data_IF_475234012293
#
_entry.id   IF_475234012293
#
_cell.length_a   1.000
_cell.length_b   1.000
_cell.length_c   1.000
_cell.angle_alpha   90.00
_cell.angle_beta   90.00
_cell.angle_gamma   90.00
#
_symmetry.space_group_name_H-M   'P 1'
#
loop_
_entity.id
_entity.type
_entity.pdbx_description
1 polymer ?
#
# COMPACT_ATOMS: atom_id res chain seq x y z
N UNK A 1 23.44 12.10 -9.60
CA UNK A 1 23.12 10.88 -9.69
C UNK A 1 23.25 10.10 -7.69
N UNK A 2 22.96 11.40 -6.46
CA UNK A 2 22.87 10.71 -5.42
C UNK A 2 21.18 10.25 -4.80
N UNK A 3 20.12 11.18 -5.30
CA UNK A 3 18.68 10.86 -4.94
C UNK A 3 18.12 9.60 -5.55
N UNK A 4 18.55 8.75 -5.98
CA UNK A 4 18.33 7.57 -6.90
C UNK A 4 18.97 6.62 -6.25
N UNK A 5 20.02 6.94 -5.02
CA UNK A 5 20.77 5.48 -4.14
C UNK A 5 20.04 5.95 -2.62
N UNK A 6 19.56 6.98 -2.22
CA UNK A 6 18.95 7.00 -1.24
C UNK A 6 17.56 6.76 -1.33
N UNK A 7 16.50 6.46 -2.35
CA UNK A 7 15.49 6.05 -2.37
C UNK A 7 15.60 4.54 -2.76
N UNK A 8 16.19 3.75 -3.70
CA UNK A 8 17.00 2.44 -3.29
C UNK A 8 16.93 2.12 -1.80
N UNK A 9 17.76 2.70 -1.37
CA UNK A 9 18.35 2.15 0.18
C UNK A 9 16.86 1.89 1.05
N UNK A 10 15.81 2.79 0.73
CA UNK A 10 14.62 2.81 1.48
C UNK A 10 14.29 1.63 1.26
N UNK A 11 13.48 1.67 0.06
CA UNK A 11 12.49 0.13 -1.06
C UNK A 11 13.53 -0.60 -0.69
N UNK A 12 14.63 -1.06 -0.95
CA UNK A 12 15.19 -2.38 -0.29
C UNK A 12 14.55 -3.36 1.05
N UNK A 13 14.80 -2.36 2.37
CA UNK A 13 14.79 -2.67 3.49
C UNK A 13 12.92 -3.32 3.19
N UNK A 14 12.21 -2.09 2.84
CA UNK A 14 10.92 -2.50 2.74
C UNK A 14 10.57 -3.99 2.80
N UNK A 15 11.11 -3.74 0.86
CA UNK A 15 10.60 -5.30 0.52
C UNK A 15 11.14 -6.76 0.88
N UNK A 16 12.89 -6.70 1.57
CA UNK A 16 12.81 -7.23 2.37
C UNK A 16 12.21 -7.79 3.67
N UNK A 17 11.67 -6.89 4.56
CA UNK A 17 11.36 -6.79 5.83
C UNK A 17 9.98 -7.53 5.56
N UNK A 18 8.82 -7.27 4.61
CA UNK A 18 7.53 -7.78 4.11
C UNK A 18 8.00 -9.17 3.54
N UNK A 19 9.09 -9.71 2.75
CA UNK A 19 9.58 -10.96 2.37
C UNK A 19 9.70 -11.35 3.41
N UNK A 20 10.45 -11.15 4.13
CA UNK A 20 10.60 -12.16 5.54
C UNK A 20 9.27 -12.63 6.13
N UNK A 21 8.42 -11.40 6.61
CA UNK A 21 7.59 -11.49 7.42
C UNK A 21 6.26 -12.50 6.90
N UNK A 22 5.87 -12.14 5.62
CA UNK A 22 5.14 -12.96 4.96
C UNK A 22 5.53 -14.42 4.73
N UNK A 23 7.35 -14.69 4.29
CA UNK A 23 7.56 -15.74 4.38
C UNK A 23 7.15 -16.47 6.13
N UNK A 24 7.38 -16.28 7.23
CA UNK A 24 7.07 -16.71 8.27
C UNK A 24 6.06 -17.10 8.59
N UNK A 25 4.62 -15.92 8.09
CA UNK A 25 3.23 -16.25 8.30
C UNK A 25 3.10 -16.88 7.48
N UNK A 26 3.15 -17.24 6.24
CA UNK A 26 2.99 -18.58 5.61
C UNK A 26 2.64 -19.68 6.43
N UNK A 27 3.10 -20.66 6.91
CA UNK A 27 2.85 -21.90 7.64
C UNK A 27 1.68 -21.57 8.77
N UNK A 28 0.92 -20.44 8.94
CA UNK A 28 0.05 -20.44 9.70
C UNK A 28 -1.33 -20.24 8.73
N UNK A 29 -1.52 -20.05 7.32
CA UNK A 29 -2.29 -19.56 7.07
C UNK A 29 -2.93 -21.64 6.28
N UNK A 30 -4.35 -21.37 6.34
CA UNK A 30 -4.18 -23.39 5.96
C UNK A 30 -4.34 -22.62 4.28
N UNK A 31 -3.64 -23.91 3.46
CA UNK A 31 -3.78 -24.34 2.19
C UNK A 31 -2.36 -24.65 2.04
N UNK A 32 -2.59 -25.46 0.25
CA UNK A 32 -1.04 -25.99 -0.06
C UNK A 32 -0.21 -25.35 -1.35
N UNK A 33 0.55 -25.20 -0.60
CA UNK A 33 1.95 -24.80 -1.25
C UNK A 33 2.14 -25.22 -2.35
N UNK A 34 1.62 -24.44 -3.87
CA UNK A 34 2.03 -25.20 -5.29
C UNK A 34 3.19 -24.80 -5.45
N UNK A 35 4.68 -25.07 -6.16
CA UNK A 35 5.60 -24.16 -7.42
C UNK A 35 5.39 -24.74 -8.40
N UNK A 36 4.44 -24.27 -9.20
CA UNK A 36 4.84 -24.76 -11.23
C UNK A 36 5.36 -23.42 -11.39
N UNK A 37 6.32 -23.95 -12.86
CA UNK A 37 6.82 -22.52 -13.37
C UNK A 37 5.85 -22.17 -13.61
N UNK A 38 4.77 -21.63 -14.14
CA UNK A 38 3.48 -21.05 -14.63
C UNK A 38 3.50 -20.16 -13.75
N UNK A 39 3.30 -20.87 -12.08
CA UNK A 39 3.15 -19.49 -11.14
C UNK A 39 3.54 -18.44 -11.00
N UNK A 40 4.90 -19.21 -11.35
CA UNK A 40 6.14 -18.35 -11.06
C UNK A 40 6.00 -17.15 -12.12
N UNK A 41 6.14 -17.59 -12.94
CA UNK A 41 5.57 -16.71 -14.29
C UNK A 41 4.76 -15.58 -14.26
N UNK A 42 3.23 -16.20 -14.17
CA UNK A 42 2.24 -15.35 -13.67
C UNK A 42 2.26 -14.06 -12.45
N UNK A 43 3.21 -14.93 -11.53
CA UNK A 43 3.54 -13.74 -10.26
C UNK A 43 4.81 -12.92 -10.66
N UNK A 44 5.85 -13.25 -11.75
CA UNK A 44 6.72 -12.69 -11.60
C UNK A 44 6.21 -11.74 -13.09
N UNK A 45 5.21 -11.27 -13.29
CA UNK A 45 5.01 -10.71 -15.04
C UNK A 45 4.11 -9.59 -13.67
N UNK A 46 3.04 -10.13 -12.90
CA UNK A 46 2.22 -9.23 -12.45
C UNK A 46 3.27 -8.65 -11.36
N UNK A 47 4.17 -9.12 -10.57
CA UNK A 47 4.82 -8.59 -9.32
C UNK A 47 5.92 -7.00 -10.50
N UNK A 48 6.36 -7.45 -11.46
CA UNK A 48 7.10 -6.28 -12.26
C UNK A 48 6.35 -5.21 -12.81
N UNK A 49 5.26 -5.40 -13.12
CA UNK A 49 3.89 -4.14 -13.66
C UNK A 49 3.66 -3.70 -12.76
N UNK A 50 2.72 -4.25 -11.42
CA UNK A 50 1.88 -3.92 -10.27
C UNK A 50 3.30 -2.66 -9.83
N UNK A 51 4.40 -3.38 -9.75
CA UNK A 51 5.52 -2.59 -8.53
C UNK A 51 6.18 -1.42 -9.66
N UNK A 52 6.16 -1.27 -10.55
CA UNK A 52 6.44 -0.58 -11.50
C UNK A 52 5.53 0.95 -11.43
N UNK A 53 3.95 0.51 -11.75
CA UNK A 53 3.12 1.35 -11.37
C UNK A 53 2.72 2.05 -9.99
N UNK A 54 2.94 1.02 -8.90
CA UNK A 54 2.99 1.64 -7.72
C UNK A 54 3.60 1.99 -7.25
N UNK A 55 5.43 1.92 -7.47
CA UNK A 55 6.47 2.90 -6.95
C UNK A 55 6.08 4.30 -8.02
N UNK A 56 5.63 4.02 -9.47
CA UNK A 56 5.81 5.91 -10.29
C UNK A 56 4.86 6.35 -9.36
N UNK A 57 3.38 5.85 -9.31
CA UNK A 57 2.33 6.54 -8.76
C UNK A 57 2.48 6.97 -7.45
N UNK A 58 3.15 6.30 -6.20
CA UNK A 58 3.70 6.70 -4.95
C UNK A 58 5.15 7.39 -5.22
N UNK A 59 5.97 7.71 -5.73
CA UNK A 59 6.79 9.01 -5.79
C UNK A 59 6.13 10.07 -6.35
N UNK A 60 5.41 9.93 -7.29
CA UNK A 60 4.54 11.16 -8.14
C UNK A 60 3.94 11.44 -6.87
N UNK A 61 3.32 10.86 -6.44
CA UNK A 61 2.36 11.91 -5.83
C UNK A 61 3.20 12.77 -4.23
N UNK A 62 3.57 11.82 -3.56
CA UNK A 62 4.93 11.61 -2.59
C UNK A 62 5.45 13.23 -2.33
N UNK A 63 5.92 13.26 -3.93
CA UNK A 63 6.94 14.64 -4.41
C UNK A 63 5.79 15.70 -4.38
N UNK A 64 4.87 16.04 -3.98
CA UNK A 64 3.64 16.99 -4.37
C UNK A 64 3.17 17.32 -2.84
N UNK A 65 2.69 16.00 -1.64
CA UNK A 65 2.04 16.26 -0.42
C UNK A 65 2.78 16.56 0.51
N UNK A 66 4.22 16.39 0.58
CA UNK A 66 4.62 16.85 1.55
C UNK A 66 4.47 15.28 2.51
N UNK A 67 5.29 15.55 3.82
CA UNK A 67 4.77 14.33 4.99
C UNK A 67 3.88 13.93 5.34
N UNK A 68 2.93 14.64 5.31
CA UNK A 68 1.51 14.44 5.93
C UNK A 68 0.72 13.89 5.06
N UNK A 69 0.86 14.29 3.70
CA UNK A 69 -0.27 13.88 2.68
C UNK A 69 0.26 12.54 2.33
N UNK A 70 2.05 12.09 2.15
CA UNK A 70 2.61 10.90 2.25
C UNK A 70 1.46 9.80 3.17
N UNK A 71 2.00 10.36 3.98
CA UNK A 71 1.11 9.36 5.40
C UNK A 71 -0.55 9.36 5.33
N UNK A 72 -1.34 9.64 4.64
CA UNK A 72 -2.64 9.53 4.38
C UNK A 72 -2.63 8.36 3.01
N UNK A 73 -1.51 8.90 2.20
CA UNK A 73 -1.56 7.53 1.18
C UNK A 73 -1.29 6.42 1.58
N UNK A 74 0.11 6.29 1.92
CA UNK A 74 -0.10 4.94 3.23
C UNK A 74 -1.20 4.75 4.02
N UNK A 75 -1.97 5.45 4.55
CA UNK A 75 -2.92 4.52 5.11
C UNK A 75 -4.41 4.45 4.10
N UNK A 76 -3.92 4.87 3.10
CA UNK A 76 -5.17 4.56 1.78
C UNK A 76 -4.80 3.07 1.16
N UNK A 77 -3.47 2.75 1.40
CA UNK A 77 -3.13 1.07 0.69
C UNK A 77 -4.25 0.16 1.64
N UNK A 78 -3.92 0.08 2.40
CA UNK A 78 -4.64 -1.25 3.14
C UNK A 78 -6.44 -0.95 3.10
N UNK A 79 -7.06 0.12 3.22
CA UNK A 79 -8.36 0.58 2.53
C UNK A 79 -8.47 0.27 1.31
N UNK A 80 -8.04 0.93 -0.06
CA UNK A 80 -8.06 0.50 -1.14
C UNK A 80 -8.15 -1.24 -1.22
N UNK A 81 -7.04 -1.70 -0.97
CA UNK A 81 -6.80 -3.44 -1.07
C UNK A 81 -8.08 -3.89 -0.33
N UNK A 82 -8.72 -3.71 0.61
CA UNK A 82 -9.79 -4.51 1.45
C UNK A 82 -10.87 -3.74 0.34
N UNK A 83 -11.15 -2.84 0.38
CA UNK A 83 -12.16 -2.27 -0.65
C UNK A 83 -12.36 -3.31 -1.99
N UNK A 84 -11.40 -3.63 -2.67
CA UNK A 84 -11.39 -4.17 -4.04
C UNK A 84 -11.10 -5.75 -3.37
N UNK A 85 -10.78 -6.13 -2.42
CA UNK A 85 -10.90 -7.42 -2.06
C UNK A 85 -12.65 -7.39 -1.94
N UNK A 86 -13.38 -7.38 -1.28
CA UNK A 86 -14.86 -6.95 -2.02
C UNK A 86 -15.68 -6.85 -2.85
N UNK A 87 -14.23 -6.44 -3.31
CA UNK A 87 -15.55 -5.68 -5.06
C UNK A 87 -14.96 -7.43 -5.73
N UNK A 88 -13.82 -7.19 -6.00
CA UNK A 88 -13.21 -8.22 -7.04
C UNK A 88 -13.20 -9.80 -6.71
N UNK A 89 -13.35 -10.03 -5.49
CA UNK A 89 -12.68 -11.97 -4.54
C UNK A 89 -14.22 -12.11 -4.24
N UNK A 90 -15.19 -10.82 -4.10
CA UNK A 90 -16.53 -11.41 -3.55
C UNK A 90 -16.14 -12.08 -1.74
N UNK A 91 -15.15 -11.55 -1.34
CA UNK A 91 -14.92 -12.27 0.19
C UNK A 91 -15.63 -11.87 1.35
N UNK A 92 -16.18 -12.68 1.96
CA UNK A 92 -17.03 -12.23 2.77
C UNK A 92 -16.68 -11.60 4.34
N UNK A 93 -16.74 -10.53 4.99
CA UNK A 93 -16.44 -9.46 5.94
C UNK A 93 -16.69 -10.32 6.69
N UNK A 94 -15.89 -9.60 7.91
CA UNK A 94 -16.14 -10.26 9.22
C UNK A 94 -16.30 -8.61 9.63
N UNK A 95 -17.23 -8.66 10.76
CA UNK A 95 -17.52 -7.17 11.39
C UNK A 95 -16.69 -5.93 11.48
N UNK A 96 -15.75 -7.08 12.14
CA UNK A 96 -14.10 -6.42 12.49
C UNK A 96 -13.66 -5.48 11.57
N UNK A 97 -13.44 -6.15 10.03
CA UNK A 97 -12.59 -5.81 9.15
C UNK A 97 -13.45 -4.62 8.49
N UNK A 98 -14.82 -3.78 8.75
CA UNK A 98 -15.55 -3.38 8.10
C UNK A 98 -15.28 -1.67 8.94
N UNK A 99 -15.15 -2.20 10.21
CA UNK A 99 -14.78 -1.43 11.53
C UNK A 99 -13.49 -0.82 10.80
N UNK A 100 -12.22 -1.38 10.97
CA UNK A 100 -10.82 -1.16 10.32
C UNK A 100 -10.65 -0.08 8.90
N UNK A 101 -12.08 -0.90 8.01
CA UNK A 101 -12.02 0.02 6.46
C UNK A 101 -12.67 1.74 7.46
N UNK A 102 -13.69 1.46 7.76
CA UNK A 102 -14.58 2.96 8.07
C UNK A 102 -13.35 3.66 9.33
N UNK A 103 -12.60 3.36 10.52
CA UNK A 103 -11.25 3.86 10.76
C UNK A 103 -10.61 4.49 10.13
N UNK A 104 -10.26 4.03 8.93
CA UNK A 104 -8.90 4.41 7.80
C UNK A 104 -9.57 5.10 6.65
N UNK A 105 -10.48 4.69 6.99
CA UNK A 105 -11.40 6.08 5.53
C UNK A 105 -11.07 7.16 6.64
N UNK A 106 -11.97 7.22 7.57
CA UNK A 106 -12.26 8.34 8.45
C UNK A 106 -11.01 9.10 8.60
N UNK A 107 -9.58 8.59 8.82
CA UNK A 107 -8.14 9.16 8.81
C UNK A 107 -8.04 9.81 7.89
N UNK A 108 -7.85 9.12 6.32
CA UNK A 108 -7.90 9.96 5.49
C UNK A 108 -8.84 11.38 5.10
N UNK A 109 -10.15 11.19 5.38
CA UNK A 109 -10.73 12.31 5.15
C UNK A 109 -10.42 13.64 6.38
N UNK A 110 -10.45 13.02 7.45
CA UNK A 110 -10.27 14.32 8.25
C UNK A 110 -8.59 14.88 8.07
N UNK A 111 -7.73 13.76 7.85
CA UNK A 111 -6.29 14.52 7.22
C UNK A 111 -6.38 15.28 6.08
N UNK A 112 -6.75 14.82 5.42
CA UNK A 112 -6.84 15.46 4.24
C UNK A 112 -7.76 17.18 4.16
N UNK A 113 -9.21 17.12 4.83
CA UNK A 113 -9.28 18.59 5.44
C UNK A 113 -8.60 19.46 6.30
N UNK A 114 -7.57 18.89 7.64
CA UNK A 114 -6.34 19.06 8.03
C UNK A 114 -5.38 19.96 6.82
N UNK A 115 -5.22 19.51 6.20
CA UNK A 115 -4.26 19.84 4.56
C UNK A 115 -4.68 20.67 3.90
N UNK A 116 -6.26 20.42 3.26
CA UNK A 116 -6.11 21.39 2.86
C UNK A 116 -6.85 23.23 3.61
N UNK A 117 -7.10 22.68 5.13
CA UNK A 117 -7.23 24.14 6.03
C UNK A 117 -5.43 24.64 6.21
N UNK A 118 -4.47 23.93 6.43
CA UNK A 118 -3.52 24.32 6.12
C UNK A 118 -2.79 25.10 4.65
N UNK A 119 -3.33 24.40 3.62
CA UNK A 119 -2.83 25.47 2.51
C UNK A 119 -3.76 26.51 2.63
N UNK A 120 -5.06 26.87 2.78
CA UNK A 120 -5.87 28.18 2.84
C UNK A 120 -5.23 29.43 4.04
N UNK A 121 -4.79 28.74 5.17
CA UNK A 121 -3.95 29.53 5.99
C UNK A 121 -2.90 30.58 5.78
N UNK A 122 -1.89 29.34 4.50
CA UNK A 122 -0.78 29.70 3.91
C UNK A 122 -0.72 31.18 3.22
N UNK A 123 -1.85 31.22 2.22
CA UNK A 123 -2.10 32.53 1.42
C UNK A 123 -2.43 33.33 1.86
N UNK A 124 -2.28 33.63 3.33
CA UNK A 124 -2.85 35.11 3.96
C UNK A 124 -1.78 35.32 4.82
#
# INVERSE_FOLDING_TARGET
SDSNADELSMLLPQLVVVAVINALFIPFIPGDVFLTPSIGFVALFTALFATIFAVVAQLKYQRFLGSVGASLVYVGEPAFAFLFAMILLNEKLLTVEIIGLFVMSLGIILGSLSLFKQSLGAER
#
